data_IF_589491013740
#
_entry.id   IF_589491013740
#
_cell.length_a   1.000
_cell.length_b   1.000
_cell.length_c   1.000
_cell.angle_alpha   90.00
_cell.angle_beta   90.00
_cell.angle_gamma   90.00
#
_symmetry.space_group_name_H-M   'P 1'
#
loop_
_entity.id
_entity.type
_entity.pdbx_description
1 polymer ?
#
# COMPACT_ATOMS: atom_id res chain seq x y z
N UNK A 1 45.00 -10.31 3.80
CA UNK A 1 43.43 -10.62 4.78
C UNK A 1 42.95 -9.35 5.80
N UNK A 2 41.88 -8.77 4.89
CA UNK A 2 40.97 -7.83 5.48
C UNK A 2 40.21 -8.41 6.92
N UNK A 3 40.49 -7.66 8.11
CA UNK A 3 39.44 -7.86 8.57
C UNK A 3 38.01 -7.45 8.59
N UNK A 4 37.20 -8.71 8.25
CA UNK A 4 35.75 -8.13 7.80
C UNK A 4 34.99 -7.29 9.39
N UNK A 5 35.03 -6.42 8.94
CA UNK A 5 34.89 -5.17 10.53
C UNK A 5 33.12 -6.10 10.49
N UNK A 6 32.78 -6.89 12.07
CA UNK A 6 31.24 -7.55 12.12
C UNK A 6 30.49 -5.97 12.21
N UNK A 7 30.24 -6.24 11.12
CA UNK A 7 28.79 -4.64 11.44
C UNK A 7 27.83 -5.46 12.20
N UNK A 8 27.66 -4.83 13.94
CA UNK A 8 26.97 -5.05 14.62
C UNK A 8 25.38 -4.50 14.14
N UNK A 9 24.49 -5.41 14.16
CA UNK A 9 22.87 -5.01 13.57
C UNK A 9 22.29 -3.72 14.80
N UNK A 10 21.99 -3.24 14.00
CA UNK A 10 20.93 -2.16 15.17
C UNK A 10 19.57 -2.88 15.17
N UNK A 11 19.03 -2.90 14.18
CA UNK A 11 17.87 -4.04 14.80
C UNK A 11 17.60 -5.39 14.40
N UNK A 12 17.29 -6.26 14.69
CA UNK A 12 17.11 -7.97 15.07
C UNK A 12 16.33 -8.13 13.58
N UNK A 13 15.70 -7.62 13.15
CA UNK A 13 14.90 -8.15 11.71
C UNK A 13 14.21 -6.71 11.62
N UNK A 14 13.70 -6.64 10.26
CA UNK A 14 12.55 -5.71 9.34
C UNK A 14 11.49 -6.26 9.55
N UNK A 15 9.93 -4.88 9.54
CA UNK A 15 8.47 -5.05 9.08
C UNK A 15 8.91 -3.90 8.29
N UNK A 16 8.39 -4.55 7.03
CA UNK A 16 7.91 -3.56 6.20
C UNK A 16 6.56 -3.93 5.27
N UNK A 17 5.85 -2.72 5.59
CA UNK A 17 4.24 -2.22 5.96
C UNK A 17 3.82 -1.80 4.17
N UNK A 18 3.44 -2.79 3.19
CA UNK A 18 3.12 -2.36 1.86
C UNK A 18 1.78 -1.55 2.03
N UNK A 19 1.97 -0.56 1.33
CA UNK A 19 1.11 0.68 1.19
C UNK A 19 0.72 0.22 -0.41
N UNK A 20 -0.33 -0.28 -0.43
CA UNK A 20 -0.83 -0.80 -1.97
C UNK A 20 -0.53 0.78 -2.74
N UNK A 21 -0.06 0.57 -4.31
CA UNK A 21 0.09 0.73 -5.07
C UNK A 21 1.20 1.81 -5.00
N UNK A 22 2.19 1.81 -4.20
CA UNK A 22 4.03 1.82 -3.90
C UNK A 22 4.59 0.33 -3.98
N UNK A 23 4.75 0.16 -5.28
CA UNK A 23 6.05 -0.73 -6.29
C UNK A 23 5.93 -2.03 -5.16
N UNK A 24 4.63 -2.52 -4.58
CA UNK A 24 4.80 -3.78 -3.35
C UNK A 24 5.58 -5.06 -4.39
N UNK A 25 4.97 -5.43 -5.89
CA UNK A 25 5.97 -6.69 -6.23
C UNK A 25 7.20 -6.14 -6.31
N UNK A 26 7.66 -5.14 -6.56
CA UNK A 26 9.32 -4.64 -6.58
C UNK A 26 9.73 -5.01 -5.70
N UNK A 27 9.04 -4.42 -4.69
CA UNK A 27 9.85 -4.10 -3.21
C UNK A 27 9.85 -5.92 -2.55
N UNK A 28 8.83 -6.53 -2.69
CA UNK A 28 8.82 -8.31 -2.30
C UNK A 28 10.11 -8.95 -2.98
N UNK A 29 10.38 -8.66 -4.08
CA UNK A 29 11.45 -9.26 -4.64
C UNK A 29 12.74 -9.01 -4.27
N UNK A 30 13.26 -7.37 -3.83
CA UNK A 30 13.93 -6.79 -3.68
C UNK A 30 14.35 -7.44 -1.99
N UNK A 31 13.32 -7.28 -0.64
CA UNK A 31 13.64 -8.22 -0.35
C UNK A 31 13.80 -9.51 0.24
N UNK A 32 13.63 -10.25 -0.58
CA UNK A 32 13.92 -11.46 -0.82
C UNK A 32 15.61 -12.08 -0.02
N UNK A 33 16.12 -12.98 -0.09
CA UNK A 33 14.72 -14.31 1.17
C UNK A 33 14.74 -13.63 1.96
N UNK A 34 15.09 -12.78 3.03
CA UNK A 34 14.64 -12.19 4.11
C UNK A 34 13.09 -11.93 4.43
N UNK A 35 12.23 -11.92 3.48
CA UNK A 35 10.99 -11.37 3.73
C UNK A 35 10.03 -13.30 3.14
N UNK A 36 9.71 -13.40 3.78
CA UNK A 36 8.84 -14.89 3.57
C UNK A 36 7.10 -14.26 3.69
N UNK A 37 7.25 -14.93 2.15
CA UNK A 37 5.64 -14.88 1.30
C UNK A 37 5.22 -16.28 1.56
N UNK A 38 3.42 -15.70 2.11
CA UNK A 38 2.47 -16.95 2.26
C UNK A 38 1.81 -17.10 0.89
N UNK A 39 1.29 -18.59 0.33
CA UNK A 39 0.86 -18.65 -0.53
C UNK A 39 -0.57 -17.69 -0.60
N UNK A 40 -0.91 -17.08 -1.45
CA UNK A 40 -1.52 -16.30 -2.24
C UNK A 40 -3.02 -16.22 -2.57
N UNK A 41 -3.11 -17.66 -3.20
CA UNK A 41 -3.89 -17.99 -4.27
C UNK A 41 -5.23 -19.10 -3.60
N UNK A 42 -5.32 -19.13 -2.62
CA UNK A 42 -6.43 -19.92 -1.77
C UNK A 42 -7.00 -19.26 -0.51
N UNK A 43 -7.16 -19.96 0.32
CA UNK A 43 -8.02 -19.06 1.32
C UNK A 43 -6.92 -18.47 2.10
N UNK A 44 -6.94 -16.94 2.54
CA UNK A 44 -6.21 -16.36 3.29
C UNK A 44 -5.02 -16.89 4.24
N UNK A 45 -4.20 -17.30 4.85
CA UNK A 45 -3.84 -18.22 5.54
C UNK A 45 -3.90 -16.83 7.16
N UNK A 46 -3.92 -17.18 8.09
CA UNK A 46 -4.12 -16.25 9.45
C UNK A 46 -3.39 -16.46 10.42
N UNK A 47 -3.26 -15.47 11.31
CA UNK A 47 -1.76 -15.18 12.23
C UNK A 47 -1.41 -16.35 13.45
N UNK A 48 -2.81 -16.84 13.43
CA UNK A 48 -2.98 -18.10 14.50
C UNK A 48 -2.27 -19.43 14.47
N UNK A 49 -2.44 -19.85 12.66
CA UNK A 49 -1.73 -20.67 12.00
C UNK A 49 -0.71 -21.00 11.32
N UNK A 50 0.14 -19.61 11.88
CA UNK A 50 1.46 -19.52 10.82
C UNK A 50 2.41 -19.10 11.65
N UNK A 51 3.56 -19.12 11.62
CA UNK A 51 5.17 -19.05 11.67
C UNK A 51 5.16 -17.29 11.95
N UNK A 52 5.87 -16.76 12.97
CA UNK A 52 5.71 -15.54 13.10
C UNK A 52 6.37 -14.97 11.99
N UNK A 53 7.20 -15.92 11.74
CA UNK A 53 7.82 -15.25 9.83
C UNK A 53 7.31 -14.64 9.17
N UNK A 54 6.08 -15.46 8.99
CA UNK A 54 4.82 -14.98 7.74
C UNK A 54 4.24 -13.47 7.90
N UNK A 55 4.45 -13.62 9.41
CA UNK A 55 3.63 -11.90 9.76
C UNK A 55 3.28 -11.14 9.15
N UNK A 56 4.20 -10.82 8.50
CA UNK A 56 4.55 -9.86 7.92
C UNK A 56 3.49 -9.68 6.37
N UNK A 57 3.91 -10.66 5.84
CA UNK A 57 3.34 -10.81 4.32
C UNK A 57 1.27 -11.46 4.30
N UNK A 58 1.34 -11.54 6.00
CA UNK A 58 -0.26 -11.62 6.49
C UNK A 58 -0.85 -10.28 6.44
N UNK A 59 -0.31 -9.59 7.26
CA UNK A 59 -0.37 -8.56 7.20
C UNK A 59 -0.78 -7.24 6.09
N UNK A 60 0.38 -7.85 5.79
CA UNK A 60 -0.06 -6.46 4.23
C UNK A 60 -0.70 -7.66 2.72
N UNK A 61 -1.69 -8.56 3.19
CA UNK A 61 -3.01 -9.11 2.61
C UNK A 61 -3.98 -8.64 3.00
N UNK A 62 -4.78 -7.60 1.65
CA UNK A 62 -6.28 -7.01 1.94
C UNK A 62 -7.23 -7.77 2.28
N UNK A 63 -7.24 -9.23 2.23
CA UNK A 63 -7.94 -10.58 2.83
C UNK A 63 -7.80 -10.60 4.52
N UNK A 64 -6.82 -10.34 4.47
CA UNK A 64 -7.11 -10.13 6.18
C UNK A 64 -7.93 -9.01 6.63
N UNK A 65 -8.79 -9.36 7.47
CA UNK A 65 -9.90 -8.83 8.14
C UNK A 65 -9.21 -8.46 9.82
N UNK A 66 -9.13 -7.09 10.02
CA UNK A 66 -8.48 -6.67 11.22
C UNK A 66 -9.18 -5.40 12.14
N UNK A 67 -10.83 -5.95 12.27
CA UNK A 67 -11.79 -5.91 12.75
C UNK A 67 -11.37 -4.06 13.03
N UNK A 68 -11.60 -3.66 14.19
CA UNK A 68 -11.31 -2.11 14.00
C UNK A 68 -9.75 -1.40 14.14
N UNK A 69 -9.09 -2.37 14.04
CA UNK A 69 -7.58 -1.99 13.11
C UNK A 69 -7.77 -1.94 11.67
N UNK A 70 -8.69 -2.13 10.61
CA UNK A 70 -8.74 -2.05 9.31
C UNK A 70 -8.20 -0.35 8.97
N UNK A 71 -7.09 -0.25 8.40
CA UNK A 71 -6.24 0.49 8.15
C UNK A 71 -6.04 1.30 8.90
N UNK A 72 -5.29 0.19 10.20
CA UNK A 72 -4.40 0.55 11.20
C UNK A 72 -3.50 -0.33 11.07
N UNK A 73 -2.70 -1.05 10.10
CA UNK A 73 -2.05 -2.04 10.02
C UNK A 73 -0.41 -1.58 11.39
N UNK A 74 0.31 -0.53 10.85
CA UNK A 74 1.42 -0.78 12.35
C UNK A 74 0.72 -0.24 13.34
N UNK A 75 -0.32 0.13 14.02
CA UNK A 75 -1.04 0.16 15.19
C UNK A 75 -1.31 -1.60 15.72
N UNK A 76 -1.74 -2.13 15.05
CA UNK A 76 -1.88 -3.73 14.98
C UNK A 76 -1.31 -4.38 15.11
N UNK A 77 0.10 -4.05 13.89
CA UNK A 77 1.41 -5.01 14.44
C UNK A 77 2.27 -4.83 15.57
N UNK A 78 2.27 -3.24 16.06
CA UNK A 78 2.43 -3.06 17.19
C UNK A 78 2.14 -3.91 18.48
N UNK A 79 0.65 -3.69 18.25
CA UNK A 79 0.07 -3.88 19.86
C UNK A 79 -0.31 -5.29 19.31
N UNK A 80 0.13 -6.09 18.61
CA UNK A 80 -0.41 -7.62 18.83
C UNK A 80 0.64 -8.84 17.96
N UNK A 81 1.39 -8.53 16.58
CA UNK A 81 2.25 -9.13 16.64
C UNK A 81 3.59 -9.05 16.99
N UNK A 82 4.24 -8.02 17.32
CA UNK A 82 5.39 -7.69 17.79
C UNK A 82 5.67 -6.48 18.86
N UNK A 83 4.31 -7.15 19.76
CA UNK A 83 4.45 -6.11 21.13
C UNK A 83 5.62 -6.00 21.79
N UNK A 84 6.46 -7.13 21.82
CA UNK A 84 7.52 -6.96 22.75
C UNK A 84 9.38 -6.72 22.04
N UNK A 85 8.52 -6.54 20.84
CA UNK A 85 10.14 -6.55 19.95
C UNK A 85 9.60 -5.31 19.01
N UNK A 86 8.96 -4.53 19.12
CA UNK A 86 8.59 -3.49 18.19
C UNK A 86 9.76 -2.51 17.91
N UNK A 87 10.37 -1.92 19.06
CA UNK A 87 11.12 -0.92 18.75
C UNK A 87 12.45 -1.72 18.66
N UNK A 88 12.71 -3.08 18.47
CA UNK A 88 14.24 -3.60 17.97
C UNK A 88 13.84 -3.64 16.65
N UNK A 89 12.67 -3.49 15.91
CA UNK A 89 12.63 -3.99 14.60
C UNK A 89 12.77 -2.56 13.45
N UNK A 90 13.59 -2.81 12.92
CA UNK A 90 13.55 -1.97 11.63
C UNK A 90 11.81 -1.74 10.73
N UNK A 91 11.65 -0.93 10.98
CA UNK A 91 9.98 -0.78 10.25
C UNK A 91 9.97 0.02 9.48
N UNK A 92 9.27 0.06 8.13
CA UNK A 92 8.95 0.69 6.89
C UNK A 92 7.86 0.37 5.72
N UNK A 93 8.29 1.70 5.36
CA UNK A 93 7.05 1.92 4.36
C UNK A 93 7.49 2.72 2.99
N UNK A 94 7.10 2.14 2.00
CA UNK A 94 7.16 3.51 0.86
C UNK A 94 5.85 3.80 0.49
N UNK A 95 6.31 5.66 0.52
CA UNK A 95 4.94 6.51 0.37
C UNK A 95 5.35 6.81 -1.47
N UNK A 96 4.02 6.71 -2.01
CA UNK A 96 3.98 7.43 -3.36
C UNK A 96 3.75 8.86 -3.29
N UNK A 97 3.56 9.76 -4.08
CA UNK A 97 3.22 10.82 -4.36
C UNK A 97 1.48 10.63 -4.19
N UNK A 98 0.75 11.29 -3.93
CA UNK A 98 -0.77 11.07 -3.78
C UNK A 98 -1.41 11.09 -4.26
N UNK A 99 -0.88 11.92 -5.34
CA UNK A 99 -2.04 11.84 -6.98
C UNK A 99 -1.86 11.26 -7.32
N UNK A 100 -0.12 10.42 -8.21
CA UNK A 100 0.12 9.59 -8.09
C UNK A 100 -0.07 8.13 -8.28
N UNK A 101 -0.39 8.28 -7.00
CA UNK A 101 -1.08 6.94 -6.60
C UNK A 101 -2.40 6.28 -6.45
N UNK A 102 -2.90 8.08 -6.68
CA UNK A 102 -4.31 8.27 -7.11
C UNK A 102 -4.82 7.71 -8.41
N UNK A 103 -4.18 8.34 -9.31
CA UNK A 103 -4.40 7.45 -10.65
C UNK A 103 -3.58 6.18 -11.06
N UNK A 104 -2.59 5.83 -10.05
CA UNK A 104 -2.14 4.51 -10.52
C UNK A 104 -3.47 3.83 -9.77
N UNK A 105 -4.56 3.66 -8.58
CA UNK A 105 -5.85 3.48 -7.91
C UNK A 105 -6.40 3.09 -9.52
N UNK A 106 -7.38 3.89 -9.65
CA UNK A 106 -7.70 4.12 -10.51
C UNK A 106 -7.66 3.19 -11.90
N UNK A 107 -6.69 3.16 -12.07
CA UNK A 107 -6.04 2.08 -13.44
C UNK A 107 -6.27 0.52 -12.66
N UNK A 108 -5.89 0.45 -11.69
CA UNK A 108 -5.93 -1.09 -11.16
C UNK A 108 -7.16 -1.65 -10.65
N UNK A 109 -7.96 -0.56 -10.08
CA UNK A 109 -9.44 -0.92 -10.03
C UNK A 109 -10.68 -0.83 -10.59
N UNK A 110 -10.13 -0.29 -11.81
CA UNK A 110 -10.98 -0.28 -13.37
C UNK A 110 -10.88 -1.04 -14.50
N UNK A 111 -9.49 -0.81 -14.98
CA UNK A 111 -8.92 -1.45 -15.95
C UNK A 111 -8.07 -2.21 -15.77
N UNK A 112 -8.00 -3.18 -14.29
CA UNK A 112 -7.02 -4.05 -14.19
C UNK A 112 -7.43 -5.37 -15.22
N UNK A 113 -6.93 -6.22 -15.39
CA UNK A 113 -6.61 -7.35 -16.00
C UNK A 113 -8.08 -8.49 -15.79
N UNK A 114 -8.13 -8.09 -14.60
CA UNK A 114 -9.32 -9.63 -13.99
C UNK A 114 -10.41 -8.91 -14.11
N UNK A 115 -10.72 -7.56 -14.67
CA UNK A 115 -12.89 -7.23 -15.07
C UNK A 115 -12.95 -8.12 -16.04
N UNK A 116 -13.64 -8.89 -15.73
CA UNK A 116 -14.45 -9.65 -16.63
C UNK A 116 -15.40 -8.69 -17.53
N UNK A 117 -15.57 -9.20 -19.45
CA UNK A 117 -16.55 -8.45 -19.59
C UNK A 117 -17.75 -7.80 -19.36
N UNK A 118 -18.34 -9.16 -18.84
CA UNK A 118 -19.91 -8.87 -18.07
C UNK A 118 -19.61 -7.84 -16.70
N UNK A 119 -18.48 -8.26 -16.09
CA UNK A 119 -18.75 -7.41 -14.79
C UNK A 119 -18.36 -5.53 -15.08
N UNK A 120 -17.77 -5.67 -16.24
CA UNK A 120 -17.48 -4.03 -16.95
C UNK A 120 -19.08 -3.59 -17.39
N UNK A 121 -19.45 -4.24 -17.81
CA UNK A 121 -20.80 -4.05 -18.11
C UNK A 121 -22.00 -3.66 -17.45
N UNK A 122 -22.28 -4.67 -16.36
CA UNK A 122 -22.62 -4.27 -14.79
C UNK A 122 -22.35 -3.30 -14.31
N UNK A 123 -21.07 -2.75 -13.93
CA UNK A 123 -20.28 -1.75 -13.67
C UNK A 123 -20.88 -0.71 -14.14
N UNK A 124 -20.72 -0.54 -15.42
CA UNK A 124 -21.21 0.57 -16.28
C UNK A 124 -23.07 0.77 -16.16
N UNK A 125 -23.21 -0.35 -16.58
CA UNK A 125 -24.92 0.20 -15.85
C UNK A 125 -25.16 0.70 -14.30
N UNK A 126 -24.50 0.05 -13.32
CA UNK A 126 -24.90 0.04 -12.02
C UNK A 126 -24.81 2.06 -12.04
N UNK A 127 -23.52 2.21 -12.61
CA UNK A 127 -22.65 3.81 -12.38
C UNK A 127 -23.98 4.65 -13.01
N UNK A 128 -23.88 4.31 -14.31
CA UNK A 128 -25.32 5.13 -14.76
C UNK A 128 -26.32 5.52 -14.01
N UNK A 129 -27.21 3.79 -13.53
CA UNK A 129 -28.12 4.56 -12.45
C UNK A 129 -28.00 5.25 -10.74
N UNK A 130 -26.61 4.73 -10.98
CA UNK A 130 -26.69 5.68 -9.17
C UNK A 130 -26.16 6.91 -9.58
N UNK A 131 -25.46 7.46 -10.67
CA UNK A 131 -24.52 8.44 -10.26
C UNK A 131 -24.95 9.32 -11.66
N UNK A 132 -25.69 9.00 -12.60
CA UNK A 132 -26.90 9.69 -13.37
C UNK A 132 -25.77 10.34 -14.62
N UNK A 133 -24.21 10.08 -14.77
CA UNK A 133 -23.55 10.42 -15.40
C UNK A 133 -22.80 9.61 -16.53
N UNK A 134 -23.26 10.03 -17.97
CA UNK A 134 -22.65 8.98 -18.94
C UNK A 134 -21.45 9.02 -18.61
N UNK A 135 -20.58 7.94 -18.79
CA UNK A 135 -19.44 7.28 -18.46
C UNK A 135 -18.15 7.39 -19.45
N UNK A 136 -18.43 8.36 -20.91
CA UNK A 136 -18.09 8.35 -22.24
C UNK A 136 -16.80 8.55 -21.91
N UNK A 137 -16.18 9.38 -21.00
CA UNK A 137 -14.56 9.69 -20.92
C UNK A 137 -14.12 9.62 -19.95
N UNK A 138 -12.66 8.94 -20.19
CA UNK A 138 -11.65 9.05 -18.99
C UNK A 138 -11.79 10.11 -17.48
N UNK A 139 -12.06 11.04 -18.12
CA UNK A 139 -12.54 11.89 -17.16
C UNK A 139 -13.46 11.75 -16.40
N UNK A 140 -14.53 11.81 -16.69
CA UNK A 140 -15.39 11.63 -15.79
C UNK A 140 -16.23 10.26 -15.16
N UNK A 141 -14.92 9.46 -15.91
CA UNK A 141 -14.78 7.90 -14.83
C UNK A 141 -14.27 7.81 -13.35
N UNK A 142 -12.88 9.15 -14.03
CA UNK A 142 -11.94 9.27 -13.00
C UNK A 142 -12.54 10.04 -11.94
N UNK A 143 -13.48 11.25 -12.49
CA UNK A 143 -14.45 11.51 -11.22
C UNK A 143 -15.14 10.89 -10.64
N UNK A 144 -15.86 10.08 -11.07
CA UNK A 144 -16.85 8.38 -10.17
C UNK A 144 -15.90 8.00 -9.30
N UNK A 145 -14.23 7.54 -9.68
CA UNK A 145 -13.49 6.88 -8.61
C UNK A 145 -13.27 8.18 -7.71
N UNK A 146 -13.51 8.99 -7.91
CA UNK A 146 -13.22 10.00 -6.50
C UNK A 146 -14.00 9.87 -6.01
N UNK A 147 -15.56 10.22 -6.37
CA UNK A 147 -16.49 10.04 -5.46
C UNK A 147 -16.92 9.16 -5.03
N UNK A 148 -16.62 7.58 -5.61
CA UNK A 148 -16.76 6.48 -4.66
C UNK A 148 -15.11 6.33 -3.63
N UNK A 149 -14.11 7.01 -3.93
CA UNK A 149 -13.12 7.19 -2.95
C UNK A 149 -13.36 7.96 -1.45
N UNK A 150 -14.14 8.94 -2.21
CA UNK A 150 -14.43 10.13 -0.85
C UNK A 150 -15.81 9.03 -0.20
N UNK A 151 -16.78 8.57 -0.85
CA UNK A 151 -17.77 7.62 0.08
C UNK A 151 -16.51 6.48 1.27
N UNK A 152 -15.83 5.61 0.34
CA UNK A 152 -15.27 4.95 1.34
C UNK A 152 -14.82 5.68 2.22
N UNK A 153 -13.90 6.87 2.62
CA UNK A 153 -13.42 7.65 3.10
C UNK A 153 -14.84 8.39 4.62
N UNK A 154 -15.90 8.52 3.98
CA UNK A 154 -17.07 9.03 4.82
C UNK A 154 -17.27 8.17 5.57
N UNK A 155 -17.98 7.19 5.02
CA UNK A 155 -18.60 5.75 5.36
C UNK A 155 -17.58 4.90 5.84
N UNK A 156 -16.92 5.11 7.16
CA UNK A 156 -16.09 4.28 7.93
C UNK A 156 -16.81 2.71 8.76
N UNK A 157 -18.32 3.19 8.33
CA UNK A 157 -19.26 2.14 9.00
C UNK A 157 -19.20 0.65 8.62
N UNK A 158 -18.57 0.66 7.17
CA UNK A 158 -18.29 -0.77 6.82
C UNK A 158 -16.90 -0.89 5.80
N UNK A 159 -16.37 -1.61 5.66
CA UNK A 159 -15.26 -2.21 5.04
C UNK A 159 -15.28 -2.54 3.92
N UNK A 160 -16.68 -2.92 3.46
CA UNK A 160 -17.19 -3.26 2.28
C UNK A 160 -17.88 -2.49 1.09
N UNK A 161 -18.16 -1.04 2.07
CA UNK A 161 -18.72 -0.15 0.96
C UNK A 161 -17.70 0.83 0.54
N UNK A 162 -17.55 1.61 -0.78
CA UNK A 162 -18.86 1.23 -1.89
C UNK A 162 -18.35 -0.24 -2.70
N UNK A 163 -17.76 -0.84 -2.57
CA UNK A 163 -16.88 -1.42 -3.57
C UNK A 163 -16.42 -2.68 -3.38
N UNK A 164 -16.48 -3.02 -1.48
CA UNK A 164 -16.04 -4.35 -1.24
C UNK A 164 -14.60 -4.05 -0.92
N UNK A 165 -13.93 -5.14 0.22
CA UNK A 165 -13.18 -4.77 0.31
C UNK A 165 -11.46 -4.71 0.12
N UNK A 166 -11.48 -4.87 -1.07
CA UNK A 166 -10.77 -5.03 -2.27
C UNK A 166 -10.51 -3.52 -2.76
N UNK A 167 -11.59 -3.09 -2.91
CA UNK A 167 -11.50 -1.55 -3.35
C UNK A 167 -11.16 -0.57 -1.91
N UNK A 168 -12.05 -0.79 -0.90
CA UNK A 168 -11.63 0.28 0.25
C UNK A 168 -10.13 0.07 0.75
N UNK A 169 -9.49 -0.84 0.39
CA UNK A 169 -8.15 -1.63 1.30
C UNK A 169 -6.93 -0.78 0.25
N UNK A 170 -7.56 -0.79 -1.18
CA UNK A 170 -6.34 -0.07 -1.66
C UNK A 170 -6.56 1.03 -1.68
N UNK A 171 -7.53 1.90 -1.43
CA UNK A 171 -7.94 3.52 -1.60
C UNK A 171 -8.03 4.39 -0.53
N UNK A 172 -7.92 3.12 0.98
CA UNK A 172 -7.48 3.89 2.35
C UNK A 172 -6.27 4.81 1.94
N UNK A 173 -6.28 5.64 3.22
CA UNK A 173 -5.46 6.78 3.58
C UNK A 173 -4.34 5.82 4.03
N UNK A 174 -2.95 6.56 3.54
CA UNK A 174 -1.48 5.75 4.21
C UNK A 174 -1.32 6.23 5.81
N UNK A 175 -1.96 7.90 6.17
CA UNK A 175 -1.46 8.16 7.30
C UNK A 175 -2.08 7.39 8.44
N UNK A 176 -3.59 6.73 8.15
CA UNK A 176 -4.12 5.82 9.46
C UNK A 176 -3.26 4.53 9.66
N UNK A 177 -2.65 4.42 8.52
CA UNK A 177 -2.16 3.38 8.19
C UNK A 177 -0.91 2.69 8.66
N UNK A 178 -0.17 4.02 8.89
CA UNK A 178 0.91 4.35 9.59
C UNK A 178 1.50 5.43 10.80
N UNK A 179 0.41 5.72 11.61
CA UNK A 179 -0.05 6.52 12.56
C UNK A 179 -0.67 5.30 13.94
N UNK A 180 -0.17 6.34 14.96
CA UNK A 180 -1.69 5.57 15.76
C UNK A 180 -2.29 6.46 16.09
N UNK A 181 -3.43 6.34 17.13
CA UNK A 181 -4.59 6.86 17.72
C UNK A 181 -4.48 8.79 17.95
N UNK A 182 -3.49 8.73 18.33
CA UNK A 182 -2.53 10.25 18.41
C UNK A 182 -2.15 11.37 16.88
N UNK A 183 -1.97 10.22 15.99
CA UNK A 183 -1.23 11.32 14.94
C UNK A 183 0.32 10.48 14.85
N UNK A 184 0.54 9.83 15.63
CA UNK A 184 2.14 9.88 15.70
C UNK A 184 2.59 8.73 14.96
N UNK A 185 3.40 9.32 14.06
CA UNK A 185 4.27 7.78 13.08
C UNK A 185 4.98 6.60 13.77
N UNK A 186 4.39 5.56 13.90
CA UNK A 186 4.59 4.09 14.06
C UNK A 186 5.76 3.69 13.43
N UNK A 187 6.33 3.78 12.45
CA UNK A 187 7.09 3.24 11.60
C UNK A 187 8.49 3.85 12.11
N UNK A 188 9.57 2.91 11.94
CA UNK A 188 11.23 3.99 11.87
C UNK A 188 11.58 4.83 11.06
N UNK A 189 10.89 4.61 9.44
CA UNK A 189 10.80 4.95 8.54
C UNK A 189 10.11 5.09 7.29
N UNK A 190 9.86 6.11 6.53
CA UNK A 190 9.07 6.14 5.61
C UNK A 190 9.58 6.53 4.51
N UNK A 191 9.62 6.03 3.31
CA UNK A 191 10.53 6.64 1.95
C UNK A 191 9.65 6.83 0.92
N UNK A 192 10.24 8.16 0.12
CA UNK A 192 9.57 8.07 -1.10
C UNK A 192 9.80 6.80 -2.02
N UNK A 193 9.06 7.06 -3.12
CA UNK A 193 8.87 5.77 -3.97
C UNK A 193 10.20 5.55 -4.92
N UNK A 194 10.74 6.75 -5.37
CA UNK A 194 11.30 7.06 -6.31
C UNK A 194 12.83 6.81 -5.43
N UNK A 195 13.01 6.47 -4.24
CA UNK A 195 14.33 6.03 -3.43
C UNK A 195 13.82 5.12 -2.85
N UNK A 196 13.47 4.08 -3.64
CA UNK A 196 12.66 2.52 -3.22
C UNK A 196 14.40 1.16 -2.97
N UNK A 197 15.61 1.52 -3.33
CA UNK A 197 16.12 1.04 -3.77
C UNK A 197 17.18 1.33 -2.53
N UNK A 198 17.29 2.81 -2.50
CA UNK A 198 17.96 3.73 -1.21
C UNK A 198 17.40 2.77 0.18
N UNK A 199 15.84 3.17 -0.08
CA UNK A 199 15.15 2.24 1.67
C UNK A 199 15.13 0.61 1.85
N UNK A 200 15.26 0.30 0.68
CA UNK A 200 15.66 -1.55 0.72
C UNK A 200 17.23 -1.52 1.03
N UNK A 201 18.27 -1.18 0.35
CA UNK A 201 19.15 -1.14 1.27
C UNK A 201 19.37 -0.64 2.85
N UNK A 202 18.74 0.33 3.28
CA UNK A 202 18.88 0.76 4.46
C UNK A 202 18.28 -0.26 5.30
N UNK A 203 17.49 -0.62 4.82
CA UNK A 203 16.49 -1.70 6.01
C UNK A 203 17.41 -3.13 6.06
N UNK A 204 18.15 -3.46 4.75
CA UNK A 204 19.01 -4.09 4.85
C UNK A 204 20.00 -4.16 5.59
N UNK A 205 21.03 -3.22 5.51
CA UNK A 205 22.03 -2.42 6.19
C UNK A 205 21.56 -2.21 7.77
N UNK A 206 20.37 -2.16 8.25
CA UNK A 206 20.15 -1.72 9.71
C UNK A 206 20.04 -2.94 10.23
N UNK A 207 19.75 -4.02 9.64
CA UNK A 207 19.73 -5.58 10.31
C UNK A 207 20.89 -6.35 9.80
N UNK A 208 21.40 -5.83 9.59
CA UNK A 208 23.01 -6.78 9.07
C UNK A 208 22.64 -7.77 8.28
N UNK A 209 21.56 -7.18 7.24
CA UNK A 209 21.35 -8.36 6.06
C UNK A 209 21.99 -8.26 4.68
N UNK A 210 22.57 -9.53 4.32
CA UNK A 210 23.15 -9.22 3.11
C UNK A 210 21.95 -8.42 1.80
N UNK A 211 22.55 -7.73 1.47
CA UNK A 211 21.53 -7.45 0.51
C UNK A 211 21.33 -8.47 -1.41
N UNK A 212 20.56 -8.48 -1.54
CA UNK A 212 20.43 -9.78 -2.91
C UNK A 212 20.56 -8.65 -4.36
N UNK A 213 21.61 -9.09 -5.25
CA UNK A 213 22.30 -8.91 -6.44
C UNK A 213 21.38 -7.69 -6.91
N UNK A 214 21.04 -6.09 -6.96
CA UNK A 214 20.32 -5.48 -6.95
C UNK A 214 19.97 -5.07 -8.86
N UNK A 215 20.31 -5.97 -9.71
CA UNK A 215 19.82 -5.86 -10.97
C UNK A 215 18.38 -6.63 -11.03
N UNK A 216 17.59 -5.77 -10.66
CA UNK A 216 16.01 -6.48 -10.27
C UNK A 216 15.54 -4.97 -11.02
N UNK A 217 15.22 -4.75 -12.51
CA UNK A 217 14.87 -4.37 -13.77
C UNK A 217 13.16 -3.76 -12.42
N UNK A 218 13.49 -2.45 -11.49
CA UNK A 218 12.54 -1.80 -10.91
C UNK A 218 11.55 -1.39 -12.59
N UNK A 219 11.74 -1.18 -13.06
CA UNK A 219 11.06 -0.65 -14.10
C UNK A 219 9.84 -1.40 -14.76
N UNK A 220 9.92 -2.46 -14.37
CA UNK A 220 8.92 -3.67 -15.20
C UNK A 220 7.38 -3.25 -15.06
N UNK A 221 7.29 -2.59 -13.99
CA UNK A 221 5.60 -2.34 -14.11
C UNK A 221 5.28 -0.74 -14.84
N UNK A 222 5.87 -0.13 -15.75
CA UNK A 222 5.29 0.94 -16.76
C UNK A 222 4.30 0.30 -17.11
N UNK A 223 3.06 0.95 -16.59
CA UNK A 223 1.85 0.41 -17.42
C UNK A 223 1.60 1.39 -18.76
N UNK A 224 1.29 0.88 -20.44
CA UNK A 224 1.29 1.36 -21.20
C UNK A 224 0.20 2.67 -21.36
N UNK A 225 -0.84 2.14 -20.73
CA UNK A 225 -2.22 3.13 -20.54
C UNK A 225 -1.94 4.38 -19.69
N UNK A 226 -0.82 3.94 -18.72
CA UNK A 226 -0.66 5.51 -17.55
C UNK A 226 0.14 6.49 -18.04
N UNK A 227 0.81 6.67 -19.11
CA UNK A 227 1.76 7.57 -19.68
C UNK A 227 0.69 9.05 -20.32
N UNK A 228 -0.88 9.18 -20.36
CA UNK A 228 -1.68 9.85 -21.18
C UNK A 228 -2.57 10.58 -20.42
N UNK A 229 -2.84 9.99 -19.41
CA UNK A 229 -4.02 10.54 -18.02
C UNK A 229 -3.12 11.31 -16.91
N UNK A 230 -3.13 12.73 -16.71
CA UNK A 230 -3.73 13.50 -16.26
C UNK A 230 -4.48 14.21 -15.30
N UNK A 231 -4.98 14.21 -14.29
CA UNK A 231 -6.19 14.39 -13.33
C UNK A 231 -6.24 15.93 -13.45
N UNK A 232 -7.41 16.66 -13.93
CA UNK A 232 -7.54 18.31 -14.14
C UNK A 232 -7.24 19.16 -12.84
N UNK A 233 -6.88 20.03 -12.61
CA UNK A 233 -6.84 20.87 -11.30
C UNK A 233 -7.83 20.85 -10.30
N UNK A 234 -9.01 20.70 -10.99
CA UNK A 234 -10.83 20.15 -9.59
C UNK A 234 -10.12 18.58 -9.33
N UNK A 235 -9.90 17.96 -10.12
CA UNK A 235 -9.59 16.59 -9.48
C UNK A 235 -8.56 16.65 -8.57
N UNK A 236 -7.39 17.42 -8.90
CA UNK A 236 -6.04 17.00 -7.75
C UNK A 236 -6.56 17.86 -6.47
N UNK A 237 -7.51 18.80 -6.50
CA UNK A 237 -7.68 19.88 -5.44
C UNK A 237 -8.80 18.33 -4.63
N UNK A 238 -9.76 17.90 -5.15
CA UNK A 238 -10.02 16.78 -4.58
C UNK A 238 -9.70 15.64 -4.44
N UNK A 239 -8.94 15.12 -5.01
CA UNK A 239 -7.39 14.12 -3.95
C UNK A 239 -6.71 14.81 -2.90
N UNK A 240 -6.72 15.90 -2.86
CA UNK A 240 -5.57 16.67 -1.94
C UNK A 240 -6.67 16.78 -0.81
N UNK A 241 -8.06 17.13 -1.40
CA UNK A 241 -9.08 17.27 -0.08
C UNK A 241 -9.39 16.02 0.71
N UNK A 242 -9.42 14.36 -0.01
CA UNK A 242 -9.34 13.24 0.38
C UNK A 242 -7.87 12.65 1.07
N UNK A 243 -7.11 13.13 0.40
CA UNK A 243 -5.57 12.73 1.45
C UNK A 243 -4.80 13.60 2.26
N UNK A 244 -5.58 15.09 1.95
CA UNK A 244 -4.11 15.95 2.82
C UNK A 244 -3.42 15.90 3.82
N UNK A 245 -3.63 14.91 4.76
CA UNK A 245 -2.07 13.59 5.68
C UNK A 245 -1.77 12.76 4.90
N UNK A 246 -1.83 12.75 3.81
CA UNK A 246 -0.90 11.84 3.07
C UNK A 246 -0.29 12.83 2.05
N UNK A 247 -0.15 13.81 2.22
CA UNK A 247 0.59 14.59 1.36
C UNK A 247 1.49 15.39 2.34
N UNK A 248 1.20 15.78 3.72
CA UNK A 248 2.03 15.98 4.60
C UNK A 248 2.92 14.73 5.16
N UNK A 249 2.58 13.33 4.77
CA UNK A 249 3.56 12.24 5.47
C UNK A 249 4.43 12.25 4.09
N UNK A 250 4.16 12.64 2.89
CA UNK A 250 4.78 12.29 1.77
C UNK A 250 5.82 13.50 1.64
N UNK A 251 5.76 14.62 1.85
CA UNK A 251 6.72 15.63 2.09
C UNK A 251 7.94 15.65 2.82
N UNK A 252 7.10 14.51 4.19
CA UNK A 252 8.12 14.68 5.51
C UNK A 252 8.85 13.83 5.02
N UNK A 253 8.53 12.23 3.97
CA UNK A 253 9.29 10.78 3.87
C UNK A 253 10.80 11.40 2.95
N UNK A 254 11.83 10.22 3.36
CA UNK A 254 13.16 10.41 3.23
C UNK A 254 13.23 10.07 1.60
#
# INVERSE_FOLDING_TARGET
>A
MSAQEIHKSEYDSFFWLHIKKSAGISTRKLLQPHYVEVVRGKKPQNFIQSDRSQYNDILNNFRVVLGEYQFKRALFAKKFLYKEQWDNIYSFAFAREPVDRCVSMFFYLFYGKDLSLPRKIYNTYRNIRTYGKPLNSLTGQFDLFLDLVQQAHEDRTSIYIPRGLHFTTHTASVFDDVTDTEGKVLLTEIFKLENLLMGVKRAHEACGLPMNNPEVDVRSNRGKNKKEFSPSVEQRRKIESIFYKDFELYENAN
#
